data_IF_702088915195
#
_entry.id   IF_702088915195
#
_cell.length_a   1.000
_cell.length_b   1.000
_cell.length_c   1.000
_cell.angle_alpha   90.00
_cell.angle_beta   90.00
_cell.angle_gamma   90.00
#
_symmetry.space_group_name_H-M   'P 1'
#
loop_
_entity.id
_entity.type
_entity.pdbx_description
1 polymer ?
#
# COMPACT_ATOMS: atom_id res chain seq x y z
N UNK A 1 13.49 -68.59 45.47
CA UNK A 1 12.63 -67.50 46.59
C UNK A 1 12.91 -66.24 46.38
N UNK A 2 12.36 -65.41 45.87
CA UNK A 2 11.57 -64.44 46.31
C UNK A 2 12.55 -63.12 47.30
N UNK A 3 12.63 -62.20 47.05
CA UNK A 3 11.34 -61.07 46.86
C UNK A 3 11.66 -59.68 47.19
N UNK A 4 11.30 -58.44 46.50
CA UNK A 4 11.42 -57.50 46.56
C UNK A 4 12.68 -56.55 47.74
N UNK A 5 12.73 -55.07 47.39
CA UNK A 5 12.00 -53.95 46.96
C UNK A 5 12.98 -52.68 47.02
N UNK A 6 12.17 -51.95 45.70
CA UNK A 6 12.24 -50.95 45.62
C UNK A 6 12.95 -49.50 46.41
N UNK A 7 13.66 -48.48 45.92
CA UNK A 7 13.65 -47.14 46.28
C UNK A 7 14.40 -46.73 45.16
N UNK A 8 13.39 -46.03 44.35
CA UNK A 8 12.83 -44.48 44.56
C UNK A 8 13.87 -43.87 44.55
N UNK A 9 14.14 -43.27 42.44
CA UNK A 9 14.74 -41.89 42.81
C UNK A 9 13.70 -41.07 41.76
N UNK A 10 12.79 -40.59 41.74
CA UNK A 10 12.04 -39.45 41.39
C UNK A 10 12.88 -38.64 41.25
N UNK A 11 13.09 -37.92 40.23
CA UNK A 11 13.51 -36.48 39.69
C UNK A 11 14.12 -35.81 38.45
N UNK A 12 13.59 -35.36 37.94
CA UNK A 12 14.38 -34.07 37.32
C UNK A 12 14.76 -34.30 35.52
N UNK A 13 13.99 -34.24 34.83
CA UNK A 13 13.29 -33.60 33.42
C UNK A 13 12.38 -33.40 33.11
N UNK A 14 12.10 -32.76 33.95
CA UNK A 14 11.18 -31.41 32.95
C UNK A 14 11.46 -30.00 33.09
N UNK A 15 12.08 -29.80 32.01
CA UNK A 15 12.61 -28.28 30.98
C UNK A 15 11.88 -28.55 30.13
N UNK A 16 10.44 -27.68 30.56
CA UNK A 16 9.96 -26.71 29.16
C UNK A 16 10.55 -26.77 27.79
N UNK A 17 9.41 -27.06 27.47
CA UNK A 17 8.80 -26.47 26.29
C UNK A 17 8.24 -25.50 26.32
N UNK A 18 8.20 -24.18 26.15
CA UNK A 18 8.09 -23.08 25.41
C UNK A 18 8.34 -22.92 24.70
N UNK A 19 7.88 -23.23 23.34
CA UNK A 19 7.68 -23.55 22.15
C UNK A 19 6.66 -23.08 21.64
N UNK A 20 5.85 -22.38 21.79
CA UNK A 20 4.54 -21.58 21.00
C UNK A 20 4.93 -20.60 21.40
N UNK A 21 5.67 -19.41 20.96
CA UNK A 21 5.87 -18.33 20.20
C UNK A 21 4.21 -17.67 19.72
N UNK A 22 3.73 -17.15 20.62
CA UNK A 22 2.59 -16.34 20.31
C UNK A 22 3.19 -15.74 18.92
N UNK A 23 2.76 -16.12 17.90
CA UNK A 23 2.68 -15.67 16.64
C UNK A 23 1.45 -14.11 17.16
N UNK A 24 1.79 -13.27 17.50
CA UNK A 24 0.93 -12.04 17.10
C UNK A 24 0.80 -11.85 15.95
N UNK A 25 -0.54 -12.49 15.33
CA UNK A 25 -1.16 -12.42 14.58
C UNK A 25 -1.77 -11.31 14.33
N UNK A 26 -1.15 -9.91 14.69
CA UNK A 26 -1.59 -8.76 14.49
C UNK A 26 -1.04 -9.01 12.64
N UNK A 27 -2.53 -9.08 11.87
CA UNK A 27 -2.82 -9.66 10.68
C UNK A 27 -1.68 -8.69 9.96
N UNK A 28 -0.77 -8.83 9.27
CA UNK A 28 0.47 -8.16 8.39
C UNK A 28 -0.72 -7.27 7.11
N UNK A 29 -1.69 -7.17 7.64
CA UNK A 29 -2.95 -6.06 6.55
C UNK A 29 -3.13 -5.02 7.34
N UNK A 30 -3.41 -5.03 8.69
CA UNK A 30 -3.43 -4.11 9.44
C UNK A 30 -2.99 -2.88 9.93
N UNK A 31 -1.27 -3.01 9.56
CA UNK A 31 -0.67 -2.02 9.28
C UNK A 31 -0.50 -1.13 8.24
N UNK A 32 -0.81 -1.61 6.77
CA UNK A 32 -1.11 -0.87 6.01
C UNK A 32 -2.60 -0.75 5.84
N UNK A 33 -3.49 -1.40 6.09
CA UNK A 33 -4.54 -1.00 6.04
C UNK A 33 -4.93 0.59 6.92
N UNK A 34 -4.23 0.89 8.39
CA UNK A 34 -4.06 2.00 9.35
C UNK A 34 -3.63 3.11 8.53
N UNK A 35 -2.09 2.94 7.48
CA UNK A 35 -1.15 3.91 7.30
C UNK A 35 -2.06 4.16 6.22
N UNK A 36 -2.69 3.74 4.71
CA UNK A 36 -3.60 3.80 3.62
C UNK A 36 -4.47 4.54 3.80
N UNK A 37 -5.24 4.17 5.30
CA UNK A 37 -6.34 5.36 5.69
C UNK A 37 -6.09 6.41 6.33
N UNK A 38 -5.17 6.28 6.89
CA UNK A 38 -4.52 8.03 7.66
C UNK A 38 -4.17 9.34 5.63
N UNK A 39 -4.06 8.18 4.57
CA UNK A 39 -2.83 8.71 3.20
C UNK A 39 -4.72 8.99 2.97
N UNK A 40 -5.73 8.31 2.36
CA UNK A 40 -6.78 8.57 2.58
C UNK A 40 -7.47 9.62 2.28
N UNK A 41 -7.59 9.54 4.08
CA UNK A 41 -8.05 10.55 4.18
C UNK A 41 -7.22 12.19 4.31
N UNK A 42 -5.83 12.11 3.94
CA UNK A 42 -5.50 13.37 3.37
C UNK A 42 -5.68 13.80 2.69
N UNK A 43 -6.50 13.08 1.41
CA UNK A 43 -6.95 13.53 0.11
C UNK A 43 -7.68 14.43 0.00
N UNK A 44 -8.65 14.31 1.22
CA UNK A 44 -9.66 15.42 1.11
C UNK A 44 -9.13 17.04 1.64
N UNK A 45 -8.00 16.95 2.14
CA UNK A 45 -7.17 18.45 1.70
C UNK A 45 -6.02 18.32 0.84
N UNK A 46 -6.08 18.13 -0.11
CA UNK A 46 -4.85 18.07 -1.47
C UNK A 46 -3.73 17.76 -0.46
N UNK A 47 -3.67 16.74 0.66
CA UNK A 47 -2.80 16.16 1.21
C UNK A 47 -1.76 17.06 1.97
N UNK A 48 -2.16 17.90 1.94
CA UNK A 48 -1.23 19.37 2.26
C UNK A 48 -1.00 18.88 4.19
N UNK A 49 -1.61 18.32 4.87
CA UNK A 49 -1.35 17.79 6.21
C UNK A 49 -0.16 16.70 6.73
N UNK A 50 -0.24 15.99 5.17
CA UNK A 50 0.69 15.36 5.04
C UNK A 50 1.99 15.25 4.15
N UNK A 51 1.57 16.74 3.79
CA UNK A 51 3.11 17.26 2.97
C UNK A 51 4.69 17.63 4.18
N UNK A 52 5.57 17.26 3.81
CA UNK A 52 6.69 17.51 4.11
C UNK A 52 7.77 18.29 3.01
N UNK A 53 8.90 18.17 3.40
CA UNK A 53 10.02 18.85 2.85
C UNK A 53 9.55 18.94 1.21
N UNK A 54 10.64 20.04 0.72
CA UNK A 54 10.14 20.00 -0.76
C UNK A 54 11.21 19.27 -1.75
N UNK A 55 10.89 17.78 -2.26
CA UNK A 55 11.99 17.34 -2.91
C UNK A 55 12.35 17.99 -4.48
N UNK A 56 11.38 18.33 -5.03
CA UNK A 56 11.66 18.91 -6.84
C UNK A 56 10.58 20.24 -6.82
N UNK A 57 10.75 21.25 -7.13
CA UNK A 57 10.20 22.34 -8.14
C UNK A 57 10.47 22.39 -9.51
N UNK A 58 9.33 22.28 -10.16
CA UNK A 58 9.32 22.52 -11.76
C UNK A 58 8.22 23.51 -11.75
N UNK A 59 7.97 23.96 -13.22
CA UNK A 59 6.98 24.98 -13.68
C UNK A 59 5.26 24.64 -13.29
N UNK A 60 5.34 23.68 -13.45
CA UNK A 60 3.53 23.09 -13.29
C UNK A 60 3.51 21.94 -12.17
N UNK A 61 4.46 21.63 -11.58
CA UNK A 61 4.57 20.93 -10.45
C UNK A 61 5.35 20.77 -9.23
N UNK A 62 5.09 20.85 -8.13
CA UNK A 62 5.79 20.77 -7.49
C UNK A 62 5.18 19.26 -5.97
N UNK A 63 7.06 19.11 -6.33
CA UNK A 63 7.01 17.47 -5.67
C UNK A 63 7.77 17.44 -3.64
N UNK A 64 6.99 17.32 -3.13
CA UNK A 64 7.23 17.30 -1.76
C UNK A 64 7.43 15.50 -1.25
N UNK A 65 8.27 15.50 -0.79
CA UNK A 65 7.98 14.04 0.55
C UNK A 65 6.80 13.69 1.23
N UNK A 66 6.15 13.03 1.11
CA UNK A 66 4.91 12.64 1.93
C UNK A 66 5.71 12.18 3.46
N UNK A 67 5.24 12.80 4.54
CA UNK A 67 5.03 12.44 6.09
C UNK A 67 4.66 10.77 6.32
N UNK A 68 3.97 10.75 5.41
CA UNK A 68 3.16 9.76 5.59
C UNK A 68 3.28 8.19 4.63
N UNK A 69 3.47 7.19 4.87
CA UNK A 69 3.87 6.42 3.91
C UNK A 69 3.12 5.35 4.47
N UNK A 70 2.79 4.19 3.34
CA UNK A 70 2.84 2.63 3.40
C UNK A 70 3.85 1.66 3.93
N UNK A 71 3.25 0.47 4.81
CA UNK A 71 4.78 -0.69 5.16
C UNK A 71 5.05 -0.91 3.50
N UNK A 72 6.41 -1.38 3.51
CA UNK A 72 7.19 -1.41 2.25
C UNK A 72 7.46 -1.05 1.02
N UNK A 73 7.04 0.54 1.29
CA UNK A 73 7.29 1.39 0.38
C UNK A 73 9.16 2.35 0.60
N UNK A 74 9.97 2.27 -0.01
CA UNK A 74 10.64 2.93 -0.14
C UNK A 74 11.12 4.66 0.01
N UNK A 75 9.93 5.27 -0.64
CA UNK A 75 9.62 6.65 -0.83
C UNK A 75 8.20 6.76 -1.13
N UNK A 76 7.54 7.87 -0.76
CA UNK A 76 6.26 8.56 -0.55
C UNK A 76 6.49 9.86 -1.00
N UNK A 77 6.28 10.20 -2.11
CA UNK A 77 5.86 11.80 -2.68
C UNK A 77 4.52 12.20 -2.30
N UNK A 78 4.34 13.55 -2.64
CA UNK A 78 3.07 14.10 -3.06
C UNK A 78 3.54 15.31 -4.37
N UNK A 79 2.69 15.24 -5.41
CA UNK A 79 2.70 15.97 -6.61
C UNK A 79 1.71 16.75 -6.26
N UNK A 80 2.23 17.90 -6.61
CA UNK A 80 0.83 19.43 -6.59
C UNK A 80 0.88 19.97 -7.51
N UNK A 81 -0.07 19.94 -8.53
CA UNK A 81 -0.18 20.79 -10.20
C UNK A 81 -0.86 21.77 -9.70
N UNK A 82 -0.16 23.17 -9.90
CA UNK A 82 -0.62 24.21 -9.86
C UNK A 82 -0.65 25.19 -11.56
N UNK A 83 -1.50 24.52 -12.20
CA UNK A 83 -1.78 25.03 -13.60
C UNK A 83 -3.08 26.06 -13.22
N UNK A 84 -3.70 26.72 -14.17
CA UNK A 84 -4.77 27.73 -13.91
C UNK A 84 -5.91 26.73 -14.02
N UNK A 85 -5.83 25.72 -14.51
CA UNK A 85 -7.27 24.41 -14.29
C UNK A 85 -7.41 23.38 -13.23
N UNK A 86 -5.91 22.93 -13.20
CA UNK A 86 -6.01 22.27 -12.19
C UNK A 86 -4.42 22.76 -10.84
N UNK A 87 -5.54 22.37 -9.75
CA UNK A 87 -4.70 22.79 -8.06
C UNK A 87 -4.88 21.40 -7.25
N UNK A 88 -5.40 20.26 -8.07
CA UNK A 88 -5.36 19.11 -6.92
C UNK A 88 -3.69 18.70 -6.45
N UNK A 89 -4.04 17.52 -5.89
CA UNK A 89 -2.27 17.19 -5.71
C UNK A 89 -2.95 14.99 -5.53
N UNK A 90 -1.60 14.69 -6.41
CA UNK A 90 -1.89 13.16 -5.99
C UNK A 90 -0.68 13.07 -4.84
N UNK A 91 -1.01 11.95 -4.09
CA UNK A 91 -0.07 10.93 -3.47
C UNK A 91 0.57 9.28 -4.00
N UNK A 92 2.09 9.32 -4.46
CA UNK A 92 2.35 8.16 -4.65
C UNK A 92 3.17 7.58 -3.82
N UNK A 93 3.47 6.00 -3.82
CA UNK A 93 4.79 5.83 -2.78
C UNK A 93 5.36 4.96 -4.12
N UNK A 94 6.59 4.14 -3.82
CA UNK A 94 7.23 3.61 -5.00
C UNK A 94 7.78 2.26 -3.72
N UNK A 95 7.02 1.20 -4.13
CA UNK A 95 6.79 -0.43 -3.62
C UNK A 95 7.94 -1.15 -4.04
N UNK A 96 8.84 -1.12 -4.98
CA UNK A 96 9.82 -1.63 -5.35
C UNK A 96 10.71 -0.77 -7.03
N UNK A 97 12.23 -0.76 -6.16
CA UNK A 97 13.47 -0.57 -7.78
C UNK A 97 14.00 -1.13 -7.33
N UNK A 98 14.64 -2.03 -8.44
CA UNK A 98 15.34 -3.18 -8.66
C UNK A 98 15.06 -3.33 -10.39
N UNK A 99 16.23 -4.23 -10.65
CA UNK A 99 16.66 -4.84 -11.58
C UNK A 99 15.79 -6.50 -11.86
N UNK A 100 15.29 -6.95 -11.04
CA UNK A 100 15.01 -8.18 -10.85
C UNK A 100 12.95 -8.01 -11.00
N UNK A 101 12.66 -8.66 -12.10
CA UNK A 101 11.03 -8.88 -13.07
C UNK A 101 10.16 -9.56 -11.70
N UNK A 102 10.94 -10.45 -11.66
CA UNK A 102 10.14 -11.47 -10.69
C UNK A 102 9.93 -11.08 -9.47
N UNK A 103 10.70 -10.73 -8.81
CA UNK A 103 10.10 -9.66 -7.40
C UNK A 103 9.67 -8.36 -7.36
N UNK A 104 9.75 -7.49 -8.96
CA UNK A 104 9.01 -6.40 -9.11
C UNK A 104 7.17 -6.63 -9.51
N UNK A 105 7.57 -8.28 -9.86
CA UNK A 105 5.73 -8.84 -10.48
C UNK A 105 5.19 -9.58 -9.15
N UNK A 106 6.06 -9.80 -8.09
CA UNK A 106 5.46 -10.12 -6.70
C UNK A 106 5.05 -8.95 -5.84
N UNK A 107 6.14 -7.94 -6.21
CA UNK A 107 5.45 -7.16 -5.00
C UNK A 107 3.85 -6.10 -6.11
N UNK A 108 4.36 -6.19 -7.04
CA UNK A 108 3.28 -5.83 -7.85
C UNK A 108 1.59 -5.98 -7.45
N UNK A 109 1.64 -7.49 -7.41
CA UNK A 109 0.53 -8.28 -7.20
C UNK A 109 -0.01 -8.30 -6.23
N UNK A 110 1.13 -8.12 -4.63
CA UNK A 110 0.73 -8.07 -3.50
C UNK A 110 0.61 -6.53 -3.33
N UNK A 111 0.89 -5.60 -3.43
CA UNK A 111 0.51 -4.32 -3.61
C UNK A 111 -1.04 -4.13 -4.26
N UNK A 112 -1.40 -4.78 -4.98
CA UNK A 112 -2.83 -4.73 -5.65
C UNK A 112 -4.21 -5.66 -4.34
N UNK A 113 -3.59 -6.20 -4.09
CA UNK A 113 -3.73 -7.62 -3.23
C UNK A 113 -4.08 -6.96 -2.06
N UNK A 114 -2.95 -5.73 -1.34
CA UNK A 114 -3.29 -5.24 0.29
C UNK A 114 -4.35 -3.88 -0.16
N UNK A 115 -4.39 -3.40 -1.72
CA UNK A 115 -5.52 -2.54 -1.91
C UNK A 115 -6.60 -2.66 -1.74
N UNK A 116 -6.87 -3.81 -2.48
CA UNK A 116 -8.07 -4.33 -3.06
C UNK A 116 -8.84 -5.28 -1.65
N UNK A 117 -7.98 -5.60 -0.39
CA UNK A 117 -8.24 -6.20 0.12
C UNK A 117 -8.21 -4.85 1.79
N UNK A 118 -8.09 -3.74 1.56
CA UNK A 118 -8.45 -2.94 2.10
C UNK A 118 -9.24 -2.42 2.67
N UNK A 119 -9.94 -1.80 4.35
CA UNK A 119 -11.01 -1.18 4.48
C UNK A 119 -10.52 -0.03 4.82
N UNK A 120 -11.58 0.58 3.78
CA UNK A 120 -11.54 2.21 3.91
C UNK A 120 -12.28 2.77 4.58
N UNK A 121 -11.93 3.60 5.21
CA UNK A 121 -13.06 4.70 6.62
C UNK A 121 -12.67 6.22 5.71
N UNK A 122 -14.51 6.38 5.20
CA UNK A 122 -13.99 7.84 4.63
C UNK A 122 -14.82 8.68 5.73
N UNK A 123 -14.85 8.44 6.77
CA UNK A 123 -15.31 9.17 8.52
C UNK A 123 -16.94 9.66 7.62
N UNK A 124 -17.74 9.07 7.34
CA UNK A 124 -19.16 9.04 7.28
C UNK A 124 -19.91 7.81 8.08
N UNK A 125 -19.10 6.73 8.67
CA UNK A 125 -19.07 5.41 9.39
C UNK A 125 -20.02 4.37 7.95
N UNK A 126 -19.39 4.92 7.01
CA UNK A 126 -19.81 2.99 6.00
C UNK A 126 -18.00 3.12 6.12
N UNK A 127 -17.89 2.20 5.91
CA UNK A 127 -16.74 0.90 5.10
C UNK A 127 -16.80 0.99 4.09
N UNK A 128 -15.69 1.28 3.12
CA UNK A 128 -15.67 1.38 1.95
C UNK A 128 -14.55 0.61 1.36
N UNK A 129 -14.49 0.15 0.17
CA UNK A 129 -13.39 -0.85 -0.63
C UNK A 129 -13.37 0.26 -1.77
N UNK A 130 -11.54 -0.20 -2.48
CA UNK A 130 -11.47 -0.27 -3.65
C UNK A 130 -11.50 -1.30 -4.62
N UNK A 131 -12.14 -1.29 -5.28
CA UNK A 131 -12.24 -2.55 -6.18
C UNK A 131 -12.09 -2.16 -8.19
N UNK A 132 -11.50 -3.12 -8.60
CA UNK A 132 -10.51 -3.19 -9.68
C UNK A 132 -10.63 -4.27 -10.15
N UNK A 133 -9.99 -4.47 -11.51
CA UNK A 133 -9.35 -5.69 -12.16
C UNK A 133 -7.71 -6.09 -12.46
N UNK A 134 -7.18 -7.24 -11.31
CA UNK A 134 -5.64 -7.28 -11.81
C UNK A 134 -5.43 -7.77 -13.11
N UNK A 135 -4.00 -6.90 -13.88
CA UNK A 135 -3.66 -7.25 -14.87
C UNK A 135 -2.50 -7.37 -14.30
N UNK A 136 -2.16 -8.87 -15.26
CA UNK A 136 -1.19 -9.45 -15.08
C UNK A 136 0.12 -8.65 -15.54
N UNK A 137 1.08 -8.97 -15.23
CA UNK A 137 2.72 -7.88 -15.54
C UNK A 137 3.06 -9.33 -16.75
N UNK A 138 3.17 -8.92 -17.57
CA UNK A 138 4.35 -9.63 -18.84
C UNK A 138 5.37 -8.93 -18.89
N UNK A 139 6.73 -9.43 -19.10
CA UNK A 139 7.84 -9.25 -19.35
C UNK A 139 8.46 -8.47 -20.48
N UNK A 140 7.73 -9.16 -21.63
CA UNK A 140 7.61 -8.20 -22.66
C UNK A 140 6.99 -6.72 -22.47
N UNK A 141 6.41 -5.86 -21.71
CA UNK A 141 5.92 -4.93 -21.22
C UNK A 141 6.34 -4.38 -20.78
N UNK A 142 6.67 -3.04 -21.33
CA UNK A 142 7.53 -2.09 -20.59
C UNK A 142 6.86 -1.51 -19.32
N UNK A 143 5.54 -1.61 -19.70
CA UNK A 143 4.50 -0.89 -18.61
C UNK A 143 3.44 -1.98 -18.44
N UNK A 144 3.02 -1.78 -17.38
CA UNK A 144 1.60 -2.64 -16.77
C UNK A 144 0.86 -1.89 -15.64
N UNK A 145 -0.63 -1.62 -15.31
CA UNK A 145 -0.82 -1.05 -14.93
C UNK A 145 -2.65 -1.72 -14.24
N UNK A 146 -2.69 -1.52 -13.09
CA UNK A 146 -4.05 -2.08 -12.44
C UNK A 146 -4.95 -0.77 -11.45
N UNK A 147 -5.91 -0.30 -12.08
CA UNK A 147 -6.54 0.69 -11.76
C UNK A 147 -7.71 0.21 -10.69
N UNK A 148 -8.07 0.78 -9.52
CA UNK A 148 -8.79 0.15 -8.33
C UNK A 148 -9.98 1.60 -8.27
N UNK A 149 -10.96 1.50 -8.40
CA UNK A 149 -12.26 2.71 -7.56
C UNK A 149 -12.69 2.69 -6.53
N UNK A 150 -13.23 3.56 -6.10
CA UNK A 150 -13.94 3.36 -5.25
C UNK A 150 -15.70 3.46 -5.32
N UNK A 151 -16.32 2.11 -4.49
CA UNK A 151 -17.81 2.01 -5.20
C UNK A 151 -18.78 3.70 -4.91
N UNK A 152 -18.07 4.90 -4.56
CA UNK A 152 -19.08 6.05 -4.35
C UNK A 152 -19.19 6.72 -5.01
N UNK A 153 -21.11 6.70 -5.48
CA UNK A 153 -21.23 7.22 -6.34
C UNK A 153 -21.47 8.71 -6.79
N UNK A 154 -21.40 9.37 -5.56
CA UNK A 154 -21.05 10.73 -4.71
C UNK A 154 -20.42 11.22 -3.70
N UNK A 155 -19.79 12.39 -3.61
CA UNK A 155 -19.21 12.70 -2.93
C UNK A 155 -17.82 13.17 -3.45
N UNK A 156 -16.76 13.72 -2.01
CA UNK A 156 -15.51 13.62 -2.29
C UNK A 156 -14.22 12.76 -2.80
N UNK A 157 -14.88 11.73 -2.73
CA UNK A 157 -14.18 10.72 -3.02
C UNK A 157 -14.70 9.32 -4.47
N UNK A 158 -15.79 10.65 -5.45
CA UNK A 158 -16.58 9.50 -6.55
C UNK A 158 -15.41 9.79 -7.51
N UNK A 159 -14.54 10.47 -7.62
CA UNK A 159 -13.33 10.60 -8.56
C UNK A 159 -11.99 9.94 -8.24
N UNK A 160 -11.88 9.61 -7.19
CA UNK A 160 -10.82 8.62 -6.45
C UNK A 160 -10.58 7.86 -6.18
N UNK A 161 -8.80 7.01 -7.13
CA UNK A 161 -8.53 5.95 -7.38
C UNK A 161 -7.50 5.61 -7.30
N UNK A 162 -7.14 4.40 -6.69
CA UNK A 162 -5.89 3.67 -6.48
C UNK A 162 -5.36 2.95 -7.88
N UNK A 163 -4.01 3.75 -8.58
CA UNK A 163 -2.97 2.74 -9.56
C UNK A 163 -2.03 2.14 -9.11
N UNK A 164 -1.93 1.11 -9.42
CA UNK A 164 -0.94 0.67 -9.28
C UNK A 164 0.15 -0.01 -10.71
N UNK A 165 1.02 0.75 -10.62
CA UNK A 165 1.97 0.56 -12.06
C UNK A 165 3.38 -0.22 -11.51
N UNK A 166 3.60 -1.13 -12.70
CA UNK A 166 4.75 -1.49 -12.70
C UNK A 166 5.37 -1.22 -14.02
N UNK A 167 6.32 -0.78 -14.20
CA UNK A 167 7.41 0.14 -15.05
C UNK A 167 8.35 -0.67 -15.10
N UNK A 168 9.02 -0.45 -16.61
CA UNK A 168 10.52 -1.08 -16.81
C UNK A 168 11.04 0.27 -17.76
N UNK A 169 12.05 0.73 -16.92
CA UNK A 169 13.10 1.92 -17.57
C UNK A 169 14.63 1.21 -17.56
N UNK A 170 14.48 0.89 -19.09
CA UNK A 170 15.60 0.11 -19.41
C UNK A 170 16.35 -1.15 -18.40
N UNK A 171 15.31 -1.94 -18.21
CA UNK A 171 16.22 -3.09 -17.48
C UNK A 171 15.85 -2.79 -16.04
N UNK A 172 15.87 -1.65 -15.16
CA UNK A 172 15.62 -1.38 -13.95
C UNK A 172 13.93 -1.32 -13.86
N UNK A 173 13.28 -2.36 -13.08
CA UNK A 173 12.10 -2.32 -12.60
C UNK A 173 11.70 -1.65 -11.48
N UNK A 174 10.33 -1.14 -11.92
CA UNK A 174 9.68 -0.11 -10.92
C UNK A 174 7.99 -0.14 -10.25
N UNK A 175 7.69 -0.64 -8.91
CA UNK A 175 6.39 -0.90 -8.70
C UNK A 175 5.81 0.73 -8.46
N UNK A 176 4.68 1.30 -8.62
CA UNK A 176 4.21 2.28 -7.83
C UNK A 176 2.70 2.39 -7.37
N UNK A 177 2.49 2.39 -6.16
CA UNK A 177 1.25 2.77 -5.91
C UNK A 177 1.13 4.64 -6.17
N UNK A 178 0.14 4.73 -6.68
CA UNK A 178 -0.21 6.40 -6.59
C UNK A 178 -1.94 6.06 -6.20
N UNK A 179 -2.35 7.34 -5.31
CA UNK A 179 -3.45 7.71 -4.87
C UNK A 179 -3.75 8.66 -5.34
N UNK A 180 -5.33 9.35 -6.48
CA UNK A 180 -5.22 10.49 -7.21
C UNK A 180 -6.56 10.66 -7.31
N UNK A 181 -7.12 11.71 -8.18
CA UNK A 181 -8.35 12.00 -8.62
C UNK A 181 -8.38 11.81 -10.57
N UNK A 182 -8.96 11.06 -10.80
CA UNK A 182 -9.55 10.66 -12.19
C UNK A 182 -10.86 10.67 -12.75
N UNK A 183 -10.79 11.99 -13.37
CA UNK A 183 -12.39 12.18 -14.25
C UNK A 183 -12.15 10.73 -15.61
N UNK A 184 -13.77 10.78 -15.71
CA UNK A 184 -13.52 10.07 -17.02
C UNK A 184 -13.22 10.96 -18.24
N UNK A 185 -12.33 10.45 -18.71
CA UNK A 185 -11.55 11.64 -20.11
C UNK A 185 -12.71 11.76 -20.93
N UNK A 186 -13.91 11.32 -20.94
CA UNK A 186 -15.17 12.25 -22.06
C UNK A 186 -16.05 13.14 -21.25
N UNK A 187 -15.98 13.55 -20.00
CA UNK A 187 -16.33 14.15 -19.14
C UNK A 187 -14.89 15.25 -19.32
N UNK A 188 -15.14 16.79 -20.16
CA UNK A 188 -14.64 18.05 -20.80
C UNK A 188 -14.38 18.67 -18.93
N UNK A 189 -13.29 19.02 -19.22
CA UNK A 189 -12.89 20.19 -17.58
C UNK A 189 -14.04 21.16 -17.77
#
# INVERSE_FOLDING_TARGET
>A
MKKFMILLFCSAVIFSTKAQLLKNVIPVNTSFNDSLNRIVNAYLNNYRHIQGKIFQEQSDVDIYYSTQSVPGASEALIYRFHSVEDSTASWQAVMYNGDNYKEAAKVYKNTYRLVNKSRLNFGNGKAASFNGTYTGPSEDLRFTSSILYTQEESGPYQYFIANIDLLNNFGNWEVRLSLNKKKDDREKY
#
